data_IF_567490512529
#
_entry.id   IF_567490512529
#
_cell.length_a   1.000
_cell.length_b   1.000
_cell.length_c   1.000
_cell.angle_alpha   90.00
_cell.angle_beta   90.00
_cell.angle_gamma   90.00
#
_symmetry.space_group_name_H-M   'P 1'
#
loop_
_entity.id
_entity.type
_entity.pdbx_description
1 polymer ?
#
# COMPACT_ATOMS: atom_id res chain seq x y z
N UNK A 1 -35.62 -68.52 -19.05
CA UNK A 1 -34.63 -68.32 -18.01
C UNK A 1 -34.20 -67.58 -17.35
N UNK A 2 -35.54 -67.56 -16.27
CA UNK A 2 -35.34 -65.42 -15.93
C UNK A 2 -34.71 -65.96 -14.21
N UNK A 3 -33.46 -64.76 -13.82
CA UNK A 3 -32.94 -64.84 -13.20
C UNK A 3 -33.54 -63.81 -12.04
N UNK A 4 -33.88 -64.36 -10.86
CA UNK A 4 -34.30 -63.42 -10.00
C UNK A 4 -33.17 -62.63 -9.21
N UNK A 5 -32.95 -61.73 -8.81
CA UNK A 5 -32.39 -61.14 -8.49
C UNK A 5 -32.70 -60.62 -7.07
N UNK A 6 -32.29 -61.76 -5.99
CA UNK A 6 -32.49 -60.98 -4.08
C UNK A 6 -31.32 -60.20 -4.12
N UNK A 7 -31.11 -59.12 -4.40
CA UNK A 7 -30.35 -58.54 -3.50
C UNK A 7 -30.64 -57.77 -2.48
N UNK A 8 -30.71 -58.11 -1.10
CA UNK A 8 -31.44 -57.66 0.73
C UNK A 8 -30.49 -56.35 0.45
N UNK A 9 -31.37 -55.02 0.99
CA UNK A 9 -30.92 -53.73 1.01
C UNK A 9 -29.77 -53.96 2.04
N UNK A 10 -29.32 -55.10 2.76
CA UNK A 10 -28.45 -55.22 3.58
C UNK A 10 -26.73 -55.16 2.60
N UNK A 11 -27.13 -55.94 1.40
CA UNK A 11 -25.74 -55.85 0.44
C UNK A 11 -25.93 -54.63 -0.41
N UNK A 12 -26.77 -54.19 -0.83
CA UNK A 12 -26.35 -52.85 -1.49
C UNK A 12 -25.73 -51.61 -0.44
N UNK A 13 -25.41 -51.49 0.92
CA UNK A 13 -25.85 -50.87 1.75
C UNK A 13 -24.25 -50.93 2.17
N UNK A 14 -23.41 -52.23 2.28
CA UNK A 14 -22.20 -53.27 2.36
C UNK A 14 -21.12 -52.59 1.05
N UNK A 15 -22.01 -52.71 -0.50
CA UNK A 15 -21.36 -52.72 -1.53
C UNK A 15 -21.13 -51.02 -1.70
N UNK A 16 -22.07 -50.59 -1.64
CA UNK A 16 -21.62 -48.77 -1.10
C UNK A 16 -20.84 -48.28 -0.14
N UNK A 17 -20.72 -48.70 1.36
CA UNK A 17 -19.54 -48.66 2.29
C UNK A 17 -18.08 -48.94 1.35
N UNK A 18 -18.49 -50.23 0.94
CA UNK A 18 -17.03 -51.21 -0.05
C UNK A 18 -16.31 -49.44 -0.99
N UNK A 19 -17.66 -49.42 -1.58
CA UNK A 19 -16.99 -48.32 -2.67
C UNK A 19 -16.71 -46.58 -2.30
N UNK A 20 -16.96 -46.40 -1.33
CA UNK A 20 -17.03 -45.20 -0.17
C UNK A 20 -15.70 -45.54 -0.21
N UNK A 21 -15.15 -46.87 0.75
CA UNK A 21 -13.81 -46.69 0.73
C UNK A 21 -12.53 -46.77 0.48
N UNK A 22 -13.39 -47.78 -0.83
CA UNK A 22 -11.98 -47.96 -1.77
C UNK A 22 -12.18 -46.49 -2.62
N UNK A 23 -12.71 -45.73 -2.65
CA UNK A 23 -12.73 -44.01 -3.27
C UNK A 23 -11.59 -43.45 -2.66
N UNK A 24 -11.89 -43.72 -1.44
CA UNK A 24 -11.07 -42.30 -0.60
C UNK A 24 -9.64 -43.13 0.30
N UNK A 25 -9.52 -44.62 -0.05
CA UNK A 25 -7.97 -45.60 -0.35
C UNK A 25 -7.15 -44.33 -1.38
N UNK A 26 -7.94 -44.22 -2.69
CA UNK A 26 -7.24 -44.13 -3.99
C UNK A 26 -6.76 -42.79 -3.95
N UNK A 27 -7.84 -41.35 -3.35
CA UNK A 27 -7.61 -40.40 -3.08
C UNK A 27 -6.45 -39.96 -2.22
N UNK A 28 -6.51 -40.84 -1.02
CA UNK A 28 -4.97 -40.82 0.24
C UNK A 28 -3.66 -41.53 -0.38
N UNK A 29 -3.79 -42.31 -1.50
CA UNK A 29 -2.67 -42.87 -1.95
C UNK A 29 -2.14 -41.67 -3.47
N UNK A 30 -3.15 -40.81 -4.14
CA UNK A 30 -3.07 -40.03 -4.94
C UNK A 30 -2.49 -38.85 -4.27
N UNK A 31 -2.30 -38.33 -2.65
CA UNK A 31 -1.89 -37.42 -2.40
C UNK A 31 0.08 -37.25 -1.94
N UNK A 32 0.35 -38.44 -2.49
CA UNK A 32 1.73 -38.96 -2.56
C UNK A 32 2.84 -38.37 -3.60
N UNK A 33 2.51 -38.14 -4.82
CA UNK A 33 3.30 -37.65 -5.74
C UNK A 33 3.68 -36.24 -6.10
N UNK A 34 4.70 -35.58 -5.83
CA UNK A 34 5.37 -34.04 -6.23
C UNK A 34 5.42 -34.48 -8.04
N UNK A 35 4.81 -34.87 -8.93
CA UNK A 35 4.86 -35.22 -9.99
C UNK A 35 4.61 -33.97 -11.01
N UNK A 36 5.72 -33.60 -10.79
CA UNK A 36 5.99 -32.83 -12.64
C UNK A 36 5.52 -33.07 -13.80
N UNK A 37 4.30 -32.79 -14.17
CA UNK A 37 3.90 -32.77 -15.43
C UNK A 37 4.74 -32.16 -16.49
N UNK A 38 5.64 -32.60 -17.34
CA UNK A 38 6.39 -32.02 -18.26
C UNK A 38 5.60 -31.34 -19.28
N UNK A 39 5.38 -29.76 -19.34
CA UNK A 39 5.00 -29.52 -20.66
C UNK A 39 6.35 -28.28 -21.30
N UNK A 40 7.30 -29.78 -21.14
CA UNK A 40 8.65 -29.40 -21.84
C UNK A 40 8.03 -28.61 -23.30
N UNK A 41 7.52 -28.31 -24.17
CA UNK A 41 7.11 -28.02 -25.69
C UNK A 41 6.55 -27.05 -25.96
N UNK A 42 6.07 -25.84 -25.36
CA UNK A 42 5.28 -24.74 -25.42
C UNK A 42 6.21 -23.81 -24.27
N UNK A 43 6.93 -23.65 -23.59
CA UNK A 43 7.81 -22.72 -22.46
C UNK A 43 8.86 -22.21 -23.04
N UNK A 44 9.46 -22.81 -24.36
CA UNK A 44 11.19 -22.01 -24.41
C UNK A 44 11.34 -21.07 -26.01
N UNK A 45 9.60 -20.50 -26.06
CA UNK A 45 9.84 -19.57 -26.92
C UNK A 45 9.01 -17.92 -26.16
N UNK A 46 8.47 -18.37 -25.40
CA UNK A 46 7.95 -16.96 -24.75
C UNK A 46 8.73 -16.31 -23.21
N UNK A 47 9.34 -17.07 -22.42
CA UNK A 47 9.96 -16.84 -21.17
C UNK A 47 11.12 -17.06 -20.90
N UNK A 48 11.95 -16.92 -20.86
CA UNK A 48 13.33 -17.41 -20.61
C UNK A 48 14.10 -16.66 -19.56
N UNK A 49 13.25 -16.95 -18.67
CA UNK A 49 14.00 -16.70 -16.96
C UNK A 49 13.54 -18.28 -16.25
N UNK A 50 14.93 -18.66 -16.59
CA UNK A 50 15.37 -19.54 -14.89
C UNK A 50 15.88 -18.32 -14.02
N UNK A 51 15.02 -18.98 -13.14
CA UNK A 51 14.66 -18.01 -11.62
C UNK A 51 15.97 -18.58 -11.42
N UNK A 52 16.87 -17.73 -10.51
CA UNK A 52 18.44 -17.96 -10.14
C UNK A 52 17.79 -18.15 -8.62
N UNK A 53 19.10 -19.14 -8.34
CA UNK A 53 18.87 -19.14 -6.28
C UNK A 53 18.99 -17.34 -5.28
N UNK A 54 18.22 -17.65 -4.99
CA UNK A 54 18.49 -16.37 -4.19
C UNK A 54 19.99 -15.51 -2.81
N UNK A 55 20.64 -16.16 -3.37
CA UNK A 55 22.03 -16.26 -2.64
C UNK A 55 22.42 -15.24 -3.02
N UNK A 56 23.02 -14.23 -2.09
CA UNK A 56 23.82 -12.89 -2.35
C UNK A 56 25.10 -13.13 -1.89
N UNK A 57 26.35 -12.21 -2.65
CA UNK A 57 27.84 -12.60 -2.16
C UNK A 57 28.20 -11.10 -2.04
N UNK A 58 29.18 -10.94 -0.63
CA UNK A 58 29.52 -10.06 -0.08
C UNK A 58 30.52 -9.36 -1.29
N UNK A 59 30.44 -8.32 -1.38
CA UNK A 59 31.26 -7.28 -2.36
C UNK A 59 33.00 -7.01 -1.63
N UNK A 60 33.96 -7.18 -2.58
CA UNK A 60 35.09 -6.92 -1.44
C UNK A 60 35.51 -5.85 -1.01
N UNK A 61 34.31 -4.94 -1.53
CA UNK A 61 34.33 -3.47 -0.12
C UNK A 61 33.56 -3.39 0.87
N UNK A 62 33.42 -5.05 1.67
CA UNK A 62 33.17 -5.53 2.63
C UNK A 62 31.62 -4.53 3.02
N UNK A 63 30.65 -4.38 1.61
CA UNK A 63 30.02 -3.73 2.53
C UNK A 63 28.76 -3.83 1.70
N UNK A 64 28.85 -4.11 0.32
CA UNK A 64 27.73 -4.35 -0.49
C UNK A 64 27.37 -5.39 -1.02
N UNK A 65 26.85 -6.20 -1.41
CA UNK A 65 25.80 -7.54 -1.85
C UNK A 65 25.74 -7.57 -2.83
N UNK A 66 26.01 -8.54 -4.07
CA UNK A 66 25.28 -8.89 -5.17
C UNK A 66 24.24 -10.27 -4.96
N UNK A 67 23.32 -10.42 -5.99
CA UNK A 67 22.70 -11.51 -5.85
C UNK A 67 22.82 -12.04 -7.73
N UNK A 68 21.93 -13.28 -7.81
CA UNK A 68 22.18 -13.81 -9.17
C UNK A 68 21.55 -13.45 -10.30
N UNK A 69 21.71 -13.31 -11.35
CA UNK A 69 21.16 -12.52 -12.54
C UNK A 69 20.85 -13.90 -13.66
N UNK A 70 19.17 -13.91 -14.04
CA UNK A 70 19.00 -14.62 -15.21
C UNK A 70 19.87 -14.33 -16.56
N UNK A 71 19.74 -15.05 -17.26
CA UNK A 71 19.44 -16.19 -17.73
C UNK A 71 20.71 -17.71 -16.91
N UNK A 72 21.91 -17.28 -16.71
CA UNK A 72 22.92 -17.58 -16.21
C UNK A 72 22.82 -17.82 -14.87
N UNK A 73 22.19 -16.96 -14.32
CA UNK A 73 22.36 -17.30 -12.85
C UNK A 73 23.73 -16.82 -12.21
N UNK A 74 24.68 -15.79 -13.01
CA UNK A 74 25.58 -15.49 -12.27
C UNK A 74 25.84 -14.74 -11.33
N UNK A 75 26.63 -13.84 -10.47
CA UNK A 75 26.26 -12.95 -9.47
C UNK A 75 26.75 -11.53 -10.40
N UNK A 76 25.68 -9.94 -10.01
CA UNK A 76 26.14 -9.39 -10.51
C UNK A 76 27.16 -8.40 -10.21
N UNK A 77 27.99 -7.78 -11.01
CA UNK A 77 29.36 -7.23 -10.98
C UNK A 77 29.40 -6.48 -9.42
N UNK A 78 30.51 -6.67 -8.45
CA UNK A 78 30.26 -5.66 -7.64
C UNK A 78 30.56 -4.19 -7.82
N UNK A 79 30.09 -3.38 -7.22
CA UNK A 79 29.66 -1.50 -7.81
C UNK A 79 31.40 -1.30 -7.63
N UNK A 80 31.97 -0.65 -8.11
CA UNK A 80 33.49 -0.18 -8.44
C UNK A 80 33.47 0.88 -7.30
N UNK A 81 34.32 1.19 -6.87
CA UNK A 81 34.68 2.42 -5.77
C UNK A 81 35.23 3.54 -6.40
N UNK A 82 34.49 4.56 -7.18
CA UNK A 82 34.58 5.56 -7.64
C UNK A 82 36.11 6.05 -6.58
N UNK A 83 37.08 6.51 -6.92
CA UNK A 83 38.46 6.62 -5.83
C UNK A 83 38.15 8.03 -6.16
N UNK A 84 38.08 9.00 -4.97
CA UNK A 84 38.08 10.36 -4.35
C UNK A 84 37.91 11.40 -5.04
N UNK A 85 36.98 12.31 -5.53
CA UNK A 85 37.64 13.83 -5.66
C UNK A 85 36.64 14.64 -5.04
N UNK A 86 37.31 15.15 -4.13
CA UNK A 86 37.01 16.13 -2.93
C UNK A 86 35.85 17.11 -3.59
N UNK A 87 34.34 17.00 -2.44
CA UNK A 87 33.79 17.59 -2.92
C UNK A 87 34.11 19.41 -3.02
N UNK A 88 33.26 20.16 -4.16
CA UNK A 88 33.51 21.53 -4.45
C UNK A 88 32.35 21.89 -3.59
N UNK A 89 32.87 23.19 -2.65
CA UNK A 89 32.24 23.77 -2.01
C UNK A 89 31.69 24.83 -3.03
N UNK A 90 30.62 25.02 -3.46
CA UNK A 90 30.19 25.63 -4.50
C UNK A 90 29.32 27.08 -3.13
N UNK A 91 30.05 28.09 -3.45
CA UNK A 91 29.08 29.16 -2.84
C UNK A 91 28.57 30.11 -4.06
N UNK A 92 27.02 30.65 -3.71
CA UNK A 92 26.32 30.72 -4.96
C UNK A 92 26.24 32.03 -5.13
N UNK A 93 26.58 32.44 -6.28
CA UNK A 93 26.90 33.68 -7.45
C UNK A 93 25.79 33.41 -8.45
N UNK A 94 25.33 34.72 -8.94
CA UNK A 94 23.99 34.79 -9.50
C UNK A 94 23.75 34.22 -11.02
N UNK A 95 22.90 34.28 -11.42
CA UNK A 95 22.06 34.31 -13.18
C UNK A 95 22.87 34.01 -14.05
N UNK A 96 22.83 32.96 -14.50
CA UNK A 96 21.67 33.38 -16.34
C UNK A 96 21.56 32.25 -16.60
N UNK A 97 20.12 31.41 -16.74
CA UNK A 97 19.48 30.80 -18.57
C UNK A 97 19.17 29.58 -18.27
N UNK A 98 18.35 29.05 -17.71
CA UNK A 98 18.13 27.80 -17.90
C UNK A 98 17.48 27.05 -16.80
N UNK A 99 16.27 27.17 -16.27
CA UNK A 99 15.25 26.43 -15.35
C UNK A 99 14.97 25.57 -15.91
N UNK A 100 15.04 24.22 -15.77
CA UNK A 100 14.30 22.86 -15.99
C UNK A 100 13.33 22.81 -14.28
N UNK A 101 12.28 22.50 -14.28
CA UNK A 101 11.18 23.17 -13.19
C UNK A 101 11.77 21.56 -12.46
N UNK A 102 12.62 22.32 -11.10
CA UNK A 102 12.65 22.08 -9.89
C UNK A 102 11.07 21.52 -9.36
N UNK A 103 11.08 20.54 -9.32
CA UNK A 103 9.66 19.75 -8.35
C UNK A 103 9.88 20.17 -7.12
N UNK A 104 9.73 21.80 -6.85
CA UNK A 104 9.73 21.88 -5.42
C UNK A 104 7.86 22.04 -4.99
N UNK A 105 7.24 20.86 -4.70
CA UNK A 105 6.14 20.98 -3.81
C UNK A 105 6.52 19.49 -2.82
N UNK A 106 6.11 20.16 -1.39
CA UNK A 106 5.15 19.34 -0.20
C UNK A 106 4.25 20.44 0.02
N UNK A 107 2.84 19.53 -0.76
CA UNK A 107 1.48 19.60 0.12
C UNK A 107 1.44 18.94 1.15
N UNK A 108 1.02 19.16 2.27
CA UNK A 108 1.05 17.98 3.63
C UNK A 108 0.38 16.62 3.29
N UNK A 109 1.17 15.49 3.78
CA UNK A 109 0.67 14.35 3.08
C UNK A 109 -0.49 13.69 3.79
N UNK A 110 -1.41 14.73 3.90
CA UNK A 110 -2.77 13.50 4.31
C UNK A 110 -3.73 13.19 3.31
N UNK A 111 -3.50 12.63 2.07
CA UNK A 111 -4.17 12.06 1.05
C UNK A 111 -3.48 10.72 0.62
N UNK A 112 -2.78 10.31 1.70
CA UNK A 112 -2.11 9.14 1.03
C UNK A 112 -2.05 7.71 2.36
N UNK A 113 -2.86 7.50 2.65
CA UNK A 113 -3.25 6.84 4.17
C UNK A 113 -3.21 5.27 3.72
N UNK A 114 -3.35 4.70 2.63
CA UNK A 114 -3.47 3.36 2.05
C UNK A 114 -2.03 2.36 2.18
N UNK A 115 -1.83 1.66 2.79
CA UNK A 115 -1.04 0.54 3.10
C UNK A 115 -1.05 0.07 1.39
N UNK A 116 0.58 -0.32 1.10
CA UNK A 116 0.79 -0.48 -0.31
C UNK A 116 0.15 0.24 -2.05
N UNK A 117 -0.41 1.69 -1.49
CA UNK A 117 -0.56 2.58 -2.54
C UNK A 117 0.62 3.44 -2.42
N UNK A 118 1.68 3.69 -3.17
CA UNK A 118 2.67 4.05 -2.95
C UNK A 118 2.84 5.44 -3.84
N UNK A 119 2.24 5.66 -4.52
CA UNK A 119 2.08 6.84 -5.29
C UNK A 119 1.29 7.74 -5.05
N UNK A 120 0.27 7.52 -4.05
CA UNK A 120 -1.37 7.89 -3.76
C UNK A 120 -1.90 8.74 -4.42
N UNK A 121 -2.14 7.56 -5.81
CA UNK A 121 -3.26 7.73 -6.71
C UNK A 121 -4.64 7.18 -5.85
N UNK A 122 -4.88 6.76 -5.00
CA UNK A 122 -5.72 6.10 -4.22
C UNK A 122 -6.25 4.66 -4.50
N UNK A 123 -5.45 4.12 -5.32
CA UNK A 123 -5.10 2.59 -5.86
C UNK A 123 -4.74 1.61 -5.28
N UNK A 124 -4.33 0.61 -5.32
CA UNK A 124 -3.13 -0.57 -4.69
C UNK A 124 -3.10 -1.18 -6.01
N UNK A 125 -2.42 -0.92 -6.98
CA UNK A 125 -2.13 -1.41 -8.59
C UNK A 125 -0.73 -1.89 -8.78
N UNK A 126 -0.55 -2.02 -9.94
CA UNK A 126 0.56 -2.24 -10.64
C UNK A 126 1.83 -0.98 -10.54
N UNK A 127 0.82 0.07 -11.01
CA UNK A 127 1.70 1.35 -10.61
C UNK A 127 2.50 1.28 -8.84
N UNK A 128 2.25 0.88 -7.85
CA UNK A 128 2.85 0.95 -6.98
C UNK A 128 3.95 -0.39 -6.94
N UNK A 129 3.45 -1.29 -7.26
CA UNK A 129 4.44 -2.67 -7.29
C UNK A 129 5.91 -2.19 -8.37
N UNK A 130 5.52 -1.76 -9.69
CA UNK A 130 6.98 -0.91 -10.17
C UNK A 130 7.22 0.04 -9.26
N UNK A 131 7.26 0.91 -8.31
CA UNK A 131 7.79 1.59 -7.57
C UNK A 131 8.52 1.11 -6.16
N UNK A 132 8.01 -0.19 -6.38
CA UNK A 132 8.60 -1.49 -5.03
C UNK A 132 9.93 -2.12 -6.02
N UNK A 133 9.54 -2.33 -7.15
CA UNK A 133 10.47 -3.09 -7.92
C UNK A 133 12.00 -1.59 -8.37
N UNK A 134 11.24 -0.47 -8.22
CA UNK A 134 12.80 0.15 -9.05
C UNK A 134 13.30 0.68 -7.73
N UNK A 135 12.68 0.72 -6.61
CA UNK A 135 13.40 0.74 -5.25
C UNK A 135 14.27 -0.10 -4.99
N UNK A 136 13.87 -1.38 -4.78
CA UNK A 136 14.68 -2.62 -4.99
C UNK A 136 15.98 -2.85 -5.75
N UNK A 137 15.69 -2.37 -6.99
CA UNK A 137 16.77 -2.48 -8.15
C UNK A 137 17.61 -1.10 -8.22
N UNK A 138 16.88 0.20 -7.11
CA UNK A 138 18.14 0.86 -6.63
C UNK A 138 17.62 2.29 -8.12
N UNK A 139 16.89 1.97 -8.77
CA UNK A 139 16.44 2.55 -9.73
C UNK A 139 15.81 4.04 -9.50
N UNK A 140 15.22 3.61 -7.82
CA UNK A 140 14.70 5.20 -7.92
C UNK A 140 14.49 5.20 -5.88
N UNK A 141 14.33 6.15 -5.51
CA UNK A 141 14.65 6.18 -3.52
C UNK A 141 13.33 6.54 -3.51
N UNK A 142 12.69 6.03 -2.56
CA UNK A 142 11.51 6.10 -1.60
C UNK A 142 11.54 7.18 -0.50
N UNK A 143 10.52 7.97 -0.56
CA UNK A 143 10.81 8.66 0.85
C UNK A 143 9.90 7.88 1.86
N UNK A 144 10.15 8.33 3.22
CA UNK A 144 10.16 7.30 4.78
C UNK A 144 8.48 7.09 4.61
N UNK A 145 7.67 7.95 3.73
CA UNK A 145 6.43 7.24 4.42
C UNK A 145 6.18 6.33 3.11
N UNK A 146 6.82 6.53 2.11
CA UNK A 146 6.65 5.42 0.84
C UNK A 146 6.99 4.07 1.05
N UNK A 147 8.33 4.08 1.99
CA UNK A 147 9.15 2.98 2.28
C UNK A 147 8.08 2.11 3.47
N UNK A 148 7.23 3.28 4.60
CA UNK A 148 6.23 2.70 5.45
C UNK A 148 5.15 1.80 4.47
N UNK A 149 4.43 2.49 3.55
CA UNK A 149 3.61 2.16 2.81
C UNK A 149 4.24 0.72 1.82
N UNK A 150 5.05 0.56 1.49
CA UNK A 150 5.85 -0.26 0.72
C UNK A 150 6.28 -2.08 1.26
N UNK A 151 5.93 -2.01 2.80
CA UNK A 151 6.22 -3.08 3.59
C UNK A 151 5.09 -3.82 3.49
N UNK A 152 4.36 -4.29 2.61
CA UNK A 152 2.77 -5.35 2.95
C UNK A 152 3.23 -6.15 3.52
N UNK A 153 4.23 -7.14 3.69
CA UNK A 153 4.43 -8.31 4.51
C UNK A 153 4.58 -8.17 6.07
N UNK A 154 4.78 -6.94 6.12
CA UNK A 154 5.47 -6.58 7.61
C UNK A 154 6.41 -7.09 8.47
N UNK A 155 7.77 -7.43 7.14
CA UNK A 155 9.07 -8.18 8.15
C UNK A 155 10.06 -7.07 8.19
N UNK A 156 9.49 -5.77 8.03
CA UNK A 156 10.78 -4.64 7.98
C UNK A 156 11.20 -4.56 7.06
N UNK A 157 11.04 -5.04 6.00
CA UNK A 157 12.13 -5.06 4.78
C UNK A 157 11.32 -4.19 3.88
N UNK A 158 11.23 -3.43 2.74
CA UNK A 158 10.75 -3.34 1.52
C UNK A 158 11.57 -4.29 0.45
N UNK A 159 10.51 -5.25 -0.25
CA UNK A 159 11.25 -6.29 -1.12
C UNK A 159 10.83 -6.40 -1.91
N UNK A 160 11.17 -7.07 -3.02
CA UNK A 160 10.22 -8.25 -4.06
C UNK A 160 9.07 -9.05 -3.80
N UNK A 161 9.46 -9.38 -2.61
CA UNK A 161 8.29 -9.79 -2.04
C UNK A 161 6.42 -9.22 -1.68
N UNK A 162 7.01 -8.13 -1.39
CA UNK A 162 6.14 -6.64 -1.30
C UNK A 162 4.93 -6.60 -2.52
N UNK A 163 6.49 -6.38 -3.98
CA UNK A 163 5.92 -6.06 -5.08
C UNK A 163 4.66 -7.03 -5.52
N UNK A 164 5.56 -8.54 -5.24
CA UNK A 164 4.68 -9.35 -5.51
C UNK A 164 2.85 -9.65 -4.71
N UNK A 165 2.90 -9.36 -3.79
CA UNK A 165 1.84 -9.17 -2.89
C UNK A 165 0.90 -8.43 -3.64
N UNK A 166 0.96 -6.84 -4.16
CA UNK A 166 0.24 -6.33 -4.73
C UNK A 166 -0.20 -6.94 -6.37
N UNK A 167 0.80 -8.13 -6.98
CA UNK A 167 0.99 -8.44 -8.68
C UNK A 167 -0.49 -9.24 -8.08
N UNK A 168 -0.14 -10.26 -7.23
CA UNK A 168 -0.95 -11.28 -6.85
C UNK A 168 -2.39 -11.26 -6.94
N UNK A 169 -2.45 -9.91 -5.50
CA UNK A 169 -3.86 -9.18 -5.63
C UNK A 169 -4.60 -9.11 -7.13
N UNK A 170 -3.69 -8.54 -8.02
CA UNK A 170 -4.38 -7.89 -9.24
C UNK A 170 -5.15 -9.05 -10.22
N UNK A 171 -4.37 -10.16 -10.58
CA UNK A 171 -4.61 -11.80 -10.84
C UNK A 171 -5.38 -12.31 -10.31
N UNK A 172 -6.66 -11.97 -8.61
CA UNK A 172 -7.15 -12.92 -8.01
C UNK A 172 -6.71 -13.75 -7.17
N UNK A 173 -5.70 -13.91 -7.36
CA UNK A 173 -4.90 -15.32 -6.26
C UNK A 173 -5.08 -14.88 -4.91
N UNK A 174 -5.41 -15.68 -4.18
CA UNK A 174 -5.94 -15.62 -3.02
C UNK A 174 -4.66 -15.27 -2.18
N UNK A 175 -4.15 -13.97 -1.78
CA UNK A 175 -2.97 -13.60 -0.68
C UNK A 175 -3.21 -13.62 0.39
N UNK A 176 -3.09 -14.21 1.11
CA UNK A 176 -2.89 -13.72 2.62
C UNK A 176 -2.68 -12.10 2.71
N UNK A 177 -2.85 -11.08 2.08
CA UNK A 177 -2.67 -9.46 2.83
C UNK A 177 -2.28 -9.84 3.96
N UNK A 178 -1.72 -9.99 5.24
CA UNK A 178 -2.16 -9.45 6.52
C UNK A 178 -2.57 -7.95 6.45
N UNK A 179 -4.41 -8.10 6.16
CA UNK A 179 -5.26 -6.99 6.42
C UNK A 179 -4.65 -5.52 5.48
N UNK A 180 -4.98 -5.43 4.80
CA UNK A 180 -5.17 -3.51 3.90
C UNK A 180 -5.38 -2.79 5.01
N UNK A 181 -4.29 -2.65 6.02
CA UNK A 181 -4.55 -1.56 6.83
C UNK A 181 -4.97 -0.50 6.52
N UNK A 182 -6.34 0.16 6.33
CA UNK A 182 -6.34 1.86 6.51
C UNK A 182 -5.80 2.22 7.99
N UNK A 183 -4.27 2.99 7.52
CA UNK A 183 -3.68 3.83 8.82
C UNK A 183 -5.15 4.61 9.87
N UNK A 184 -5.80 4.76 10.32
CA UNK A 184 -6.39 5.76 10.85
C UNK A 184 -7.49 4.34 11.54
N UNK A 185 -7.91 3.19 10.75
CA UNK A 185 -9.42 2.57 10.73
C UNK A 185 -9.20 1.29 12.41
N UNK A 186 -8.87 1.96 13.21
CA UNK A 186 -8.51 1.37 14.73
C UNK A 186 -9.64 0.13 15.22
N UNK A 187 -10.80 0.39 14.63
CA UNK A 187 -11.90 0.22 15.17
C UNK A 187 -12.05 -1.39 14.18
N UNK A 188 -11.22 -1.02 13.20
CA UNK A 188 -11.50 -2.38 11.90
C UNK A 188 -12.45 -2.62 11.06
N UNK A 189 -13.40 -1.64 11.07
CA UNK A 189 -14.96 -1.71 10.37
C UNK A 189 -14.34 -1.60 8.95
N UNK A 190 -13.34 -0.75 8.45
CA UNK A 190 -13.02 -0.72 6.98
C UNK A 190 -13.70 0.97 6.65
N UNK A 191 -13.30 1.75 7.73
CA UNK A 191 -13.69 3.25 7.55
C UNK A 191 -12.94 3.70 8.11
N UNK A 192 -12.60 5.46 8.19
CA UNK A 192 -11.76 6.32 9.09
C UNK A 192 -12.93 7.62 9.76
N UNK A 193 -13.12 7.12 10.75
CA UNK A 193 -14.24 7.96 11.17
C UNK A 193 -14.08 8.00 12.70
N UNK A 194 -14.94 9.14 13.28
CA UNK A 194 -14.45 9.80 14.74
C UNK A 194 -14.59 8.29 15.77
N UNK A 195 -15.55 7.48 15.70
CA UNK A 195 -15.22 6.16 16.43
C UNK A 195 -13.67 5.73 16.24
N UNK A 196 -12.55 5.68 15.51
CA UNK A 196 -11.26 5.42 15.49
C UNK A 196 -10.89 6.51 16.89
N UNK A 197 -10.62 7.60 16.16
CA UNK A 197 -10.33 8.78 17.01
C UNK A 197 -10.89 8.45 18.39
N UNK A 198 -11.62 8.05 18.75
CA UNK A 198 -11.96 7.59 20.23
C UNK A 198 -11.59 6.68 21.01
N UNK A 199 -11.28 5.46 19.88
CA UNK A 199 -10.40 4.73 20.50
C UNK A 199 -8.96 5.04 20.91
N UNK A 200 -8.63 5.39 19.97
CA UNK A 200 -7.42 6.29 20.60
C UNK A 200 -6.90 6.92 21.57
N UNK A 201 -8.07 7.44 21.87
CA UNK A 201 -8.15 8.69 22.79
C UNK A 201 -8.44 7.69 24.39
N UNK A 202 -9.28 7.02 24.50
CA UNK A 202 -9.84 6.29 25.34
C UNK A 202 -8.22 5.15 25.60
N UNK A 203 -7.82 4.63 24.56
CA UNK A 203 -6.57 3.94 24.83
C UNK A 203 -5.30 4.92 25.58
N UNK A 204 -5.15 5.58 25.10
CA UNK A 204 -4.49 6.90 25.53
C UNK A 204 -4.86 7.18 27.13
N UNK A 205 -5.66 7.23 27.53
CA UNK A 205 -6.17 6.97 28.72
C UNK A 205 -6.41 6.03 29.71
N UNK A 206 -5.77 4.95 29.24
CA UNK A 206 -5.99 3.43 29.88
C UNK A 206 -6.97 3.56 29.80
N UNK A 207 -7.84 3.63 28.99
CA UNK A 207 -9.68 3.31 29.84
C UNK A 207 -9.83 1.73 28.84
N UNK A 208 -9.03 1.33 27.87
CA UNK A 208 -9.02 0.35 27.07
C UNK A 208 -7.70 -0.20 26.81
N UNK A 209 -7.49 -1.56 26.82
CA UNK A 209 -6.75 -2.48 26.72
C UNK A 209 -5.99 -1.93 25.24
N UNK A 210 -4.52 -1.65 25.20
CA UNK A 210 -3.83 -1.79 23.96
C UNK A 210 -3.71 -3.31 23.77
N UNK A 211 -3.98 -3.66 22.29
CA UNK A 211 -3.76 -4.93 21.51
C UNK A 211 -2.91 -4.44 20.18
N UNK A 212 -2.02 -5.26 20.05
CA UNK A 212 -0.40 -5.05 18.69
C UNK A 212 -1.27 -4.20 18.06
N UNK A 213 -2.51 -4.84 17.30
CA UNK A 213 -3.15 -4.40 16.30
C UNK A 213 -3.58 -2.96 16.11
N UNK A 214 -3.36 -2.22 17.25
CA UNK A 214 -3.71 -0.55 17.72
C UNK A 214 -2.74 0.36 17.49
N UNK A 215 -1.53 -0.77 17.56
CA UNK A 215 -0.29 0.24 17.49
C UNK A 215 0.37 0.51 16.40
N UNK A 216 -0.32 -0.23 15.31
CA UNK A 216 0.00 0.00 13.74
C UNK A 216 -1.28 0.61 13.28
N UNK A 217 -2.46 0.62 13.36
CA UNK A 217 -3.33 1.53 12.96
C UNK A 217 -3.65 2.54 13.28
N UNK A 218 -2.97 2.69 14.55
CA UNK A 218 -3.43 4.22 15.64
C UNK A 218 -2.11 5.30 15.23
N UNK A 219 -1.00 4.70 15.01
CA UNK A 219 -0.10 5.95 14.62
C UNK A 219 -0.26 5.98 13.74
N UNK A 220 -0.92 6.94 13.18
CA UNK A 220 -1.60 7.99 11.89
C UNK A 220 -0.29 8.75 11.33
N UNK A 221 0.66 9.46 12.38
CA UNK A 221 1.36 10.52 11.81
C UNK A 221 2.69 9.37 11.36
N UNK A 222 3.01 8.30 12.00
CA UNK A 222 4.30 7.22 12.06
C UNK A 222 5.17 7.88 12.59
N UNK A 223 4.99 8.43 13.90
CA UNK A 223 6.02 9.13 14.94
C UNK A 223 6.36 7.42 16.28
N UNK A 224 6.22 6.78 15.23
CA UNK A 224 6.33 5.51 16.50
C UNK A 224 5.59 5.73 18.02
N UNK A 225 4.52 6.83 18.20
CA UNK A 225 3.58 6.31 18.83
C UNK A 225 2.18 6.96 18.46
N UNK A 226 1.02 5.71 19.35
CA UNK A 226 -0.40 6.29 19.30
C UNK A 226 -0.50 6.83 20.45
N UNK A 227 -1.04 8.33 20.22
CA UNK A 227 -1.39 9.15 21.31
C UNK A 227 -2.63 9.99 20.81
N UNK A 228 -2.54 11.50 21.40
CA UNK A 228 -3.94 12.15 21.02
C UNK A 228 -3.54 13.08 19.80
N UNK A 229 -2.45 13.37 19.31
CA UNK A 229 -1.55 13.76 17.91
C UNK A 229 -2.69 12.79 16.91
N UNK A 230 -2.36 11.58 16.69
CA UNK A 230 -3.22 10.97 16.14
C UNK A 230 -4.79 10.72 15.94
N UNK A 231 -5.27 10.65 17.24
CA UNK A 231 -6.24 10.91 17.21
C UNK A 231 -6.81 12.14 16.63
N UNK A 232 -6.21 13.55 17.20
CA UNK A 232 -6.61 14.84 15.91
C UNK A 232 -6.21 14.61 14.77
N UNK A 233 -5.51 13.70 14.11
CA UNK A 233 -5.33 13.88 12.70
C UNK A 233 -6.50 12.83 12.06
N UNK A 234 -7.03 11.89 12.34
CA UNK A 234 -8.07 11.34 12.37
C UNK A 234 -9.11 11.86 12.42
N UNK A 235 -9.71 12.71 13.52
CA UNK A 235 -10.58 13.56 13.63
C UNK A 235 -10.38 14.97 12.65
N UNK A 236 -8.90 15.30 12.01
CA UNK A 236 -9.01 16.08 10.64
C UNK A 236 -9.05 15.64 9.49
N UNK A 237 -9.25 14.54 9.19
CA UNK A 237 -10.14 13.72 8.06
C UNK A 237 -11.24 13.34 8.34
N UNK A 238 -11.85 13.43 9.37
CA UNK A 238 -13.43 12.74 9.33
C UNK A 238 -14.34 13.75 10.18
N UNK A 239 -13.64 14.70 10.18
CA UNK A 239 -14.59 16.13 10.69
C UNK A 239 -14.09 17.08 9.64
N UNK A 240 -15.48 16.48 8.61
CA UNK A 240 -15.25 17.31 7.03
C UNK A 240 -15.72 19.25 7.67
N UNK A 241 -15.11 19.57 7.68
CA UNK A 241 -15.04 20.91 7.99
C UNK A 241 -15.20 22.01 6.35
N UNK A 242 -16.91 21.71 6.20
CA UNK A 242 -17.15 22.27 5.44
C UNK A 242 -16.70 24.10 4.86
N UNK A 243 -15.78 24.25 4.46
CA UNK A 243 -15.47 25.47 4.40
C UNK A 243 -13.53 25.99 5.28
N UNK A 244 -12.90 25.04 5.19
CA UNK A 244 -11.60 24.82 5.70
C UNK A 244 -11.34 24.21 4.69
N UNK A 245 -10.64 24.75 3.62
CA UNK A 245 -9.84 24.38 2.47
C UNK A 245 -8.81 24.54 2.33
N UNK A 246 -7.46 24.79 3.29
CA UNK A 246 -6.35 24.74 3.71
C UNK A 246 -5.98 23.54 4.17
N UNK A 247 -7.02 22.94 5.12
CA UNK A 247 -6.79 21.97 5.39
C UNK A 247 -5.78 21.63 7.49
N UNK A 248 -6.07 23.20 7.95
CA UNK A 248 -5.58 23.39 9.18
C UNK A 248 -6.49 23.27 10.44
N UNK A 249 -7.90 22.60 9.96
CA UNK A 249 -8.59 22.17 11.25
C UNK A 249 -9.53 23.46 11.72
N UNK A 250 -9.11 24.64 10.99
CA UNK A 250 -9.71 25.80 11.36
C UNK A 250 -10.56 26.91 10.36
N UNK A 251 -11.80 26.96 10.27
CA UNK A 251 -12.20 27.70 9.27
C UNK A 251 -12.49 29.04 9.64
N UNK A 252 -11.41 30.07 8.63
CA UNK A 252 -10.76 31.02 9.14
C UNK A 252 -10.55 31.89 7.62
N UNK A 253 -10.16 33.70 8.27
CA UNK A 253 -9.96 34.11 6.51
C UNK A 253 -9.06 33.65 5.70
N UNK A 254 -7.66 33.01 6.28
CA UNK A 254 -6.98 31.95 5.27
C UNK A 254 -7.56 31.20 4.43
N UNK A 255 -9.02 30.57 4.55
CA UNK A 255 -9.62 29.78 3.84
C UNK A 255 -10.56 30.58 2.79
N UNK A 256 -11.19 31.87 3.54
CA UNK A 256 -11.97 32.84 3.00
C UNK A 256 -11.32 32.84 1.59
N UNK A 257 -9.86 33.33 1.71
CA UNK A 257 -8.89 33.96 0.99
C UNK A 257 -8.93 32.78 -0.47
N UNK A 258 -8.31 31.71 0.31
CA UNK A 258 -8.58 31.20 -0.59
C UNK A 258 -9.39 30.90 -1.95
N UNK A 259 -10.51 30.62 -1.15
CA UNK A 259 -11.94 30.37 -1.62
C UNK A 259 -12.37 31.55 -2.50
N UNK A 260 -11.75 32.91 -1.97
CA UNK A 260 -12.22 34.31 -3.15
C UNK A 260 -11.21 33.93 -4.34
N UNK A 261 -9.83 34.05 -4.09
CA UNK A 261 -9.29 33.70 -5.34
C UNK A 261 -9.47 32.53 -6.18
N UNK A 262 -9.90 30.95 -6.07
CA UNK A 262 -10.42 30.17 -6.68
C UNK A 262 -11.65 30.34 -7.50
N UNK A 263 -12.54 31.24 -6.75
CA UNK A 263 -13.61 31.67 -7.99
C UNK A 263 -13.65 32.71 -8.55
N UNK A 264 -12.25 33.73 -8.15
CA UNK A 264 -12.45 34.61 -9.23
C UNK A 264 -10.96 34.15 -10.04
N UNK A 265 -10.57 33.11 -10.38
CA UNK A 265 -9.44 32.30 -11.02
C UNK A 265 -7.95 33.65 -11.08
N UNK A 266 -7.91 34.09 -9.93
CA UNK A 266 -6.66 35.45 -9.50
C UNK A 266 -5.50 35.05 -8.81
N UNK A 267 -5.44 33.40 -8.74
CA UNK A 267 -4.69 32.87 -8.01
C UNK A 267 -4.49 31.83 -7.50
N UNK A 268 -4.11 30.94 -6.63
CA UNK A 268 -4.22 29.32 -6.23
C UNK A 268 -5.57 28.94 -6.69
N UNK A 269 -5.72 28.17 -7.66
CA UNK A 269 -6.95 27.57 -7.58
C UNK A 269 -7.16 26.07 -6.62
N UNK A 270 -8.62 25.98 -6.15
CA UNK A 270 -8.36 24.90 -5.49
C UNK A 270 -8.51 23.44 -6.10
N UNK A 271 -8.03 22.96 -5.20
CA UNK A 271 -8.05 20.83 -5.64
C UNK A 271 -9.92 20.62 -6.22
N UNK A 272 -10.13 19.80 -6.75
CA UNK A 272 -11.39 18.89 -6.70
C UNK A 272 -11.98 18.43 -5.41
N UNK A 273 -10.91 18.16 -4.25
CA UNK A 273 -11.47 18.00 -2.78
C UNK A 273 -11.73 19.28 -2.07
N UNK A 274 -10.47 20.46 -2.64
CA UNK A 274 -10.74 21.31 -1.61
C UNK A 274 -12.19 21.84 -2.11
N UNK A 275 -12.83 21.90 -3.21
CA UNK A 275 -14.03 22.73 -4.11
C UNK A 275 -15.24 21.58 -3.22
N UNK A 276 -14.77 20.70 -2.74
CA UNK A 276 -16.31 19.73 -2.01
C UNK A 276 -15.87 19.99 -1.15
N UNK A 277 -14.90 20.97 -0.33
CA UNK A 277 -14.89 21.20 0.59
C UNK A 277 -15.64 22.98 0.80
N UNK A 278 -15.04 23.44 -0.06
CA UNK A 278 -15.84 25.19 0.07
C UNK A 278 -17.17 24.85 -0.34
N UNK A 279 -17.55 23.85 -0.71
CA UNK A 279 -19.16 23.82 -0.62
C UNK A 279 -20.04 23.95 0.69
N UNK A 280 -20.03 25.10 1.19
CA UNK A 280 -20.19 25.08 2.52
C UNK A 280 -21.12 24.95 2.94
N UNK A 281 -22.50 24.84 2.20
CA UNK A 281 -23.94 25.03 1.96
C UNK A 281 -24.43 23.53 1.59
N UNK A 282 -23.22 22.37 0.90
CA UNK A 282 -23.25 21.74 0.44
C UNK A 282 -24.78 21.66 -0.83
N UNK A 283 -24.72 22.33 -1.66
CA UNK A 283 -25.61 22.69 -2.53
C UNK A 283 -25.18 21.97 -4.14
N UNK A 284 -23.67 21.53 -4.16
CA UNK A 284 -23.29 20.64 -4.75
C UNK A 284 -22.42 21.90 -5.94
N UNK A 285 -22.21 22.73 -5.51
CA UNK A 285 -21.76 24.16 -6.10
C UNK A 285 -21.43 25.41 -5.25
N UNK A 286 -19.47 25.09 -5.54
CA UNK A 286 -18.92 26.06 -4.92
C UNK A 286 -19.47 27.26 -5.92
N UNK A 287 -19.46 28.37 -5.13
CA UNK A 287 -20.30 29.84 -5.48
C UNK A 287 -19.78 30.90 -3.91
N UNK A 288 -20.63 32.05 -4.38
CA UNK A 288 -20.54 33.11 -3.46
C UNK A 288 -21.07 32.92 -1.92
N UNK A 289 -21.96 32.14 -2.07
CA UNK A 289 -22.83 32.19 -1.07
C UNK A 289 -22.05 30.89 -0.03
N UNK A 290 -21.33 30.25 -0.75
CA UNK A 290 -20.56 29.66 0.60
C UNK A 290 -18.90 30.22 1.42
N UNK A 291 -18.71 31.30 0.20
CA UNK A 291 -17.68 32.46 0.76
C UNK A 291 -18.41 32.84 1.86
N UNK A 292 -19.62 33.22 1.63
CA UNK A 292 -20.32 34.29 2.56
C UNK A 292 -20.96 33.32 3.74
N UNK A 293 -21.11 32.12 3.49
CA UNK A 293 -21.48 31.19 5.01
C UNK A 293 -19.82 31.60 5.43
N UNK A 294 -18.39 30.83 5.04
CA UNK A 294 -17.41 31.10 5.83
C UNK A 294 -16.93 31.68 6.61
N UNK A 295 -17.41 33.17 5.96
CA UNK A 295 -16.75 34.75 6.52
C UNK A 295 -18.06 34.63 8.14
N UNK A 296 -18.60 33.74 8.27
CA UNK A 296 -19.65 33.61 9.67
C UNK A 296 -18.83 32.90 11.09
N UNK A 297 -18.42 31.56 10.63
CA UNK A 297 -17.28 31.04 11.33
C UNK A 297 -16.81 31.53 12.57
#
# INVERSE_FOLDING_TARGET
MSYNNRFSGATIVVVLFALILASALLVYNSSGTSGQASISGITSWLFGSSACTADAKLCPDGKTYVSRIPPKCEFAACPTPTHGGTLPVITPTPAHGGTLPVITQSPPPYSCITLGDINCDGKVDSGDALLIFQYVNSMRTLNSYQITRADLNKDGLVSFNDGLIIANKEVGYPVKIPYIFKVGDVTGDGIVDIGDALIIQQTTKGLRSDNYEYNIKGDVNNDGKVNNYDANIIMSLTVKLWGDVNGDGKINKTDVSLMEQSLNKTGKLLSPVQLKLADVNQDGKFNQKDIDLAKKK
#
